data_IF_231462283370
#
_entry.id   IF_231462283370
#
_cell.length_a   1.000
_cell.length_b   1.000
_cell.length_c   1.000
_cell.angle_alpha   90.00
_cell.angle_beta   90.00
_cell.angle_gamma   90.00
#
_symmetry.space_group_name_H-M   'P 1'
#
loop_
_entity.id
_entity.type
_entity.pdbx_description
1 polymer ?
#
# COMPACT_ATOMS: atom_id res chain seq x y z
N UNK A 1 10.45 11.15 16.44
CA UNK A 1 10.47 9.71 15.22
C UNK A 1 9.77 9.77 14.27
N UNK A 2 10.59 9.86 12.69
CA UNK A 2 9.99 10.12 11.58
C UNK A 2 9.31 8.82 11.51
N UNK A 3 8.05 9.33 10.25
CA UNK A 3 7.22 7.88 9.87
C UNK A 3 8.23 6.69 9.17
N UNK A 4 9.04 7.26 8.45
CA UNK A 4 9.84 6.49 8.15
C UNK A 4 10.76 4.91 9.23
N UNK A 5 11.17 5.65 10.44
CA UNK A 5 12.16 4.97 10.85
C UNK A 5 10.85 3.96 11.67
N UNK A 6 9.75 4.62 11.53
CA UNK A 6 8.52 4.01 12.18
C UNK A 6 7.83 2.21 11.53
N UNK A 7 7.98 2.62 11.06
CA UNK A 7 7.12 1.60 9.94
C UNK A 7 8.45 0.76 9.00
N UNK A 8 10.23 0.68 9.51
CA UNK A 8 11.15 0.47 9.07
C UNK A 8 11.18 -0.46 7.42
N UNK A 9 11.96 -1.39 7.18
CA UNK A 9 11.43 -1.80 5.83
C UNK A 9 10.26 -1.75 5.18
N UNK A 10 10.35 -1.53 3.75
CA UNK A 10 9.37 -1.50 2.80
C UNK A 10 8.97 -2.79 2.13
N UNK A 11 7.55 -3.37 1.65
CA UNK A 11 7.45 -3.96 0.78
C UNK A 11 7.58 -4.11 -0.73
N UNK A 12 7.48 -4.68 -1.86
CA UNK A 12 7.43 -4.47 -3.20
C UNK A 12 6.22 -4.32 -3.80
N UNK A 13 6.44 -3.37 -5.02
CA UNK A 13 5.30 -2.97 -5.80
C UNK A 13 4.36 -2.23 -4.86
N UNK A 14 3.18 -2.48 -5.09
CA UNK A 14 1.57 -1.85 -4.66
C UNK A 14 1.44 -2.62 -3.26
N UNK A 15 2.60 -3.06 -2.52
CA UNK A 15 2.70 -3.66 -1.20
C UNK A 15 3.24 -2.47 -0.63
N UNK A 16 4.01 -1.82 -1.22
CA UNK A 16 4.67 -0.04 -0.52
C UNK A 16 3.78 0.76 0.24
N UNK A 17 2.81 1.19 -0.56
CA UNK A 17 1.39 2.45 -0.67
C UNK A 17 0.66 1.76 0.77
N UNK A 18 0.43 0.57 0.77
CA UNK A 18 -0.89 -0.19 1.53
C UNK A 18 -0.23 -0.04 2.87
N UNK A 19 1.48 -0.66 2.86
CA UNK A 19 1.70 -1.11 4.30
C UNK A 19 2.60 0.18 4.76
N UNK A 20 2.70 1.37 4.53
CA UNK A 20 3.08 2.68 5.17
C UNK A 20 1.97 3.25 5.56
N UNK A 21 0.63 3.19 4.87
CA UNK A 21 -0.51 3.53 5.59
C UNK A 21 -0.81 3.39 6.73
N UNK A 22 -0.91 1.71 6.99
CA UNK A 22 -0.98 0.75 7.75
C UNK A 22 -0.44 1.25 8.47
N UNK A 23 0.74 1.11 8.44
CA UNK A 23 2.09 1.60 9.46
C UNK A 23 2.04 2.35 10.62
N UNK A 24 2.00 3.71 9.30
CA UNK A 24 1.80 5.22 9.84
C UNK A 24 0.60 4.97 11.05
N UNK A 25 -0.79 4.39 10.85
CA UNK A 25 -2.02 4.23 11.43
C UNK A 25 -1.27 3.87 12.85
N UNK A 26 -0.79 2.48 12.55
CA UNK A 26 -0.88 1.76 13.75
C UNK A 26 0.23 2.54 14.79
N UNK A 27 1.37 2.91 14.00
CA UNK A 27 2.27 3.80 15.24
C UNK A 27 1.37 4.95 15.37
N UNK A 28 0.42 5.39 15.50
CA UNK A 28 -0.46 6.77 15.79
C UNK A 28 -0.50 7.90 15.01
N UNK A 29 0.25 7.57 14.06
CA UNK A 29 0.71 9.03 12.72
C UNK A 29 -1.03 9.68 12.30
N UNK A 30 -0.69 10.43 12.19
CA UNK A 30 -2.11 11.34 11.38
C UNK A 30 -1.86 11.23 9.99
N UNK A 31 -3.13 10.78 8.87
CA UNK A 31 -2.89 10.70 7.35
C UNK A 31 -3.72 12.08 7.24
N UNK A 32 -2.91 12.49 5.99
CA UNK A 32 -3.71 13.65 5.37
C UNK A 32 -3.57 13.26 3.98
N UNK A 33 -4.44 13.18 3.30
CA UNK A 33 -5.14 13.04 2.00
C UNK A 33 -4.48 14.80 1.37
N UNK A 34 -3.87 14.92 0.52
CA UNK A 34 -3.66 16.15 -0.51
C UNK A 34 -3.82 15.68 -1.50
N UNK A 35 -5.20 16.72 -2.33
CA UNK A 35 -5.33 16.59 -3.50
C UNK A 35 -4.39 17.18 -4.33
N UNK A 36 -3.73 16.23 -5.68
CA UNK A 36 -3.00 16.75 -6.53
C UNK A 36 -3.58 16.31 -8.00
N UNK A 37 -3.17 17.12 -8.82
CA UNK A 37 -3.59 17.24 -10.77
C UNK A 37 -2.67 16.00 -11.25
N UNK A 38 -2.39 14.90 -10.80
CA UNK A 38 -2.37 13.78 -11.41
C UNK A 38 -3.68 12.61 -11.66
N UNK A 39 -3.54 12.02 -13.00
CA UNK A 39 -4.62 11.11 -12.91
C UNK A 39 -3.93 9.95 -12.92
N UNK A 40 -4.56 8.67 -12.75
CA UNK A 40 -4.01 7.41 -13.09
C UNK A 40 -4.17 6.86 -14.84
N UNK A 41 -2.88 6.47 -14.93
CA UNK A 41 -3.22 6.33 -16.42
C UNK A 41 -3.35 4.61 -16.71
N UNK A 42 -5.19 4.39 -16.29
CA UNK A 42 -5.73 2.90 -16.84
C UNK A 42 -4.56 2.47 -18.00
N UNK A 43 -3.93 1.34 -17.98
CA UNK A 43 -4.17 0.46 -18.98
C UNK A 43 -5.63 -0.33 -19.19
N UNK A 44 -5.80 -0.24 -20.42
CA UNK A 44 -7.12 -0.51 -21.28
C UNK A 44 -8.05 -1.44 -20.27
N UNK A 45 -9.35 -1.63 -20.48
CA UNK A 45 -9.97 -2.95 -20.38
C UNK A 45 -9.62 -3.86 -20.31
N UNK A 46 -8.78 -4.63 -21.60
CA UNK A 46 -8.73 -5.87 -22.03
C UNK A 46 -8.60 -6.35 -21.26
N UNK A 47 -8.38 -8.11 -21.31
CA UNK A 47 -7.74 -9.64 -20.50
C UNK A 47 -6.29 -8.91 -19.68
N UNK A 48 -5.73 -8.60 -20.67
CA UNK A 48 -4.35 -7.91 -20.22
C UNK A 48 -4.06 -6.98 -18.74
N UNK A 49 -5.38 -6.16 -18.52
CA UNK A 49 -5.40 -5.19 -18.14
C UNK A 49 -6.38 -5.60 -16.69
N UNK A 50 -7.20 -6.83 -16.87
CA UNK A 50 -7.93 -7.67 -15.68
C UNK A 50 -6.59 -8.48 -14.90
N UNK A 51 -5.62 -8.97 -15.90
CA UNK A 51 -4.28 -10.09 -15.32
C UNK A 51 -3.65 -9.01 -14.30
N UNK A 52 -3.21 -7.61 -15.12
CA UNK A 52 -2.21 -7.07 -14.21
C UNK A 52 -2.89 -6.31 -13.16
N UNK A 53 -4.68 -5.65 -12.91
CA UNK A 53 -4.79 -5.48 -11.72
C UNK A 53 -4.84 -6.68 -11.11
N UNK A 54 -5.41 -7.87 -11.27
CA UNK A 54 -5.19 -9.11 -10.40
C UNK A 54 -3.64 -9.47 -9.59
N UNK A 55 -2.84 -9.53 -10.40
CA UNK A 55 -1.32 -9.12 -9.67
C UNK A 55 -1.32 -7.99 -8.78
N UNK A 56 -1.48 -6.73 -8.93
CA UNK A 56 -1.89 -6.01 -7.75
C UNK A 56 -2.67 -6.29 -6.88
N UNK A 57 -3.80 -6.71 -7.09
CA UNK A 57 -4.46 -7.11 -5.91
C UNK A 57 -3.74 -8.47 -4.70
N UNK A 58 -3.43 -9.15 -6.04
CA UNK A 58 -2.29 -10.39 -4.81
C UNK A 58 -0.77 -9.64 -4.24
N UNK A 59 -0.21 -8.58 -4.41
CA UNK A 59 1.10 -8.03 -3.95
C UNK A 59 0.02 -6.83 -2.83
N UNK A 60 -1.15 -6.57 -2.65
CA UNK A 60 -2.18 -6.32 -1.68
C UNK A 60 -2.35 -7.04 -0.61
N UNK A 61 -3.15 -8.09 -1.12
CA UNK A 61 -3.32 -9.31 -0.20
C UNK A 61 -1.94 -9.38 0.55
N UNK A 62 -0.97 -9.74 -0.23
CA UNK A 62 0.58 -9.74 1.06
C UNK A 62 0.89 -8.99 1.50
N UNK A 63 0.39 -8.00 1.02
CA UNK A 63 1.16 -6.69 1.81
C UNK A 63 0.59 -6.61 3.40
N UNK A 64 -0.83 -6.89 3.07
CA UNK A 64 -1.56 -6.90 4.01
C UNK A 64 -2.02 -7.86 5.58
N UNK A 65 -1.45 -9.40 4.88
CA UNK A 65 -0.88 -10.08 5.48
C UNK A 65 0.06 -10.13 5.96
N UNK A 66 1.41 -9.64 5.47
CA UNK A 66 2.37 -9.41 6.36
C UNK A 66 2.66 -8.17 7.53
N UNK A 67 1.55 -7.22 7.35
CA UNK A 67 1.63 -6.54 8.43
C UNK A 67 0.71 -6.91 9.29
N UNK A 68 -0.09 -8.04 9.28
CA UNK A 68 -0.81 -9.04 10.04
C UNK A 68 0.10 -9.47 10.83
N UNK A 69 0.92 -9.94 10.58
CA UNK A 69 2.07 -11.11 11.04
C UNK A 69 2.95 -10.19 11.71
N UNK A 70 3.33 -8.74 11.68
CA UNK A 70 3.89 -7.60 12.19
C UNK A 70 3.58 -7.50 13.44
N UNK A 71 2.12 -7.58 13.70
CA UNK A 71 1.30 -6.95 14.96
C UNK A 71 0.32 -5.88 14.04
N UNK A 72 0.57 -5.43 13.03
CA UNK A 72 -0.14 -3.90 12.23
C UNK A 72 -1.47 -4.07 12.29
N UNK A 73 -2.50 -5.16 13.45
CA UNK A 73 -3.55 -4.67 13.32
C UNK A 73 -4.22 -3.30 13.66
N UNK A 74 -5.30 -2.67 13.46
CA UNK A 74 -5.86 -1.64 14.64
C UNK A 74 -7.03 -2.30 15.19
#
# INVERSE_FOLDING_TARGET
>A
MAVLDAVGDFFEGFGVEVALTVGALHHGFRLLEVPLAMKHRAYGRGLKGLRHRGRQGIHIIKALWQCYKRGWHL
#
